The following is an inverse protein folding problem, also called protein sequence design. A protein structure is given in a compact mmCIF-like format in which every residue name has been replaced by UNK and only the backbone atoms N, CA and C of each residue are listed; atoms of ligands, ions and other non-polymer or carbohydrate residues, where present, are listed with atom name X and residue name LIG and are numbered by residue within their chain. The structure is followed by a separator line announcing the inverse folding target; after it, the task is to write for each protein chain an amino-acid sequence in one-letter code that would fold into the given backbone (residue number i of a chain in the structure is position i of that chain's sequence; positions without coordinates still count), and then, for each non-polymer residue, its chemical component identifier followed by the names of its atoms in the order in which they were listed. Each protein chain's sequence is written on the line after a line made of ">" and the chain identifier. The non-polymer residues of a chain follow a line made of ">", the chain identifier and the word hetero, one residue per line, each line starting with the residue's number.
data_IF_852272229517
#
_entry.id   IF_852272229517
#
_cell.length_a   1.000
_cell.length_b   1.000
_cell.length_c   1.000
_cell.angle_alpha   90.00
_cell.angle_beta   90.00
_cell.angle_gamma   90.00
#
_symmetry.space_group_name_H-M   'P 1'
#
loop_
_entity.id
_entity.type
_entity.pdbx_description
1 polymer ?
#
# COMPACT_ATOMS: atom_id res chain seq x y z
N UNK A 1 -11.69 1.48 -11.89
CA UNK A 1 -10.96 0.18 -11.56
C UNK A 1 -9.52 0.57 -11.39
N UNK A 2 -8.69 0.81 -12.46
CA UNK A 2 -7.35 1.37 -12.36
C UNK A 2 -6.86 2.56 -11.43
N UNK A 3 -7.74 3.26 -11.46
CA UNK A 3 -7.44 4.75 -10.46
C UNK A 3 -7.41 4.32 -8.97
N UNK A 4 -8.32 3.07 -8.36
CA UNK A 4 -8.06 2.30 -6.89
C UNK A 4 -6.98 1.49 -6.81
N UNK A 5 -6.42 1.23 -7.51
CA UNK A 5 -5.16 0.22 -7.59
C UNK A 5 -4.19 1.05 -7.65
N UNK A 6 -3.52 1.92 -8.69
CA UNK A 6 -2.95 3.20 -8.65
C UNK A 6 -2.52 3.33 -7.41
N UNK A 7 -3.84 3.54 -6.66
CA UNK A 7 -3.84 4.73 -5.12
C UNK A 7 -3.37 3.12 -3.89
N UNK A 8 -3.58 2.40 -4.21
CA UNK A 8 -2.90 1.62 -3.96
C UNK A 8 -1.45 0.58 -3.73
N UNK A 9 -1.43 0.88 -4.86
CA UNK A 9 0.13 0.45 -5.34
C UNK A 9 0.90 1.87 -4.46
N UNK A 10 0.81 2.78 -5.26
CA UNK A 10 1.49 4.09 -4.41
C UNK A 10 1.45 4.64 -3.38
N UNK A 11 0.49 4.18 -2.73
CA UNK A 11 0.44 4.10 -0.81
C UNK A 11 1.49 3.00 0.01
N UNK A 12 1.18 1.92 -0.91
CA UNK A 12 1.75 1.11 -0.39
C UNK A 12 3.56 1.37 -0.56
N UNK A 13 3.82 1.39 -1.99
CA UNK A 13 5.60 1.82 -2.44
C UNK A 13 5.65 3.05 -1.24
N UNK A 14 5.03 4.02 -1.15
CA UNK A 14 5.55 5.16 0.38
C UNK A 14 5.41 4.29 1.74
N UNK A 15 4.24 3.19 1.89
CA UNK A 15 4.75 2.98 3.24
C UNK A 15 5.88 1.67 3.21
N UNK A 16 5.78 0.88 2.30
CA UNK A 16 7.24 -0.18 2.29
C UNK A 16 8.18 0.87 1.90
N UNK A 17 8.84 1.38 1.10
CA UNK A 17 9.76 2.72 0.36
C UNK A 17 10.48 3.24 2.25
N UNK A 18 9.17 3.36 3.01
CA UNK A 18 10.05 4.12 4.11
C UNK A 18 10.38 3.20 4.94
N UNK A 19 9.90 2.14 5.17
CA UNK A 19 10.57 1.09 6.20
C UNK A 19 11.70 0.60 5.71
N UNK A 20 12.22 0.05 4.07
CA UNK A 20 13.46 0.23 3.29
C UNK A 20 14.66 1.00 3.59
N UNK A 21 13.93 2.53 3.42
CA UNK A 21 15.37 3.08 3.38
C UNK A 21 14.71 4.15 4.92
N UNK A 22 14.43 3.92 6.08
CA UNK A 22 15.05 4.30 7.43
C UNK A 22 14.70 3.04 8.18
N UNK A 23 15.43 3.79 9.63
CA UNK A 23 15.15 3.01 10.48
C UNK A 23 14.39 3.62 11.76
N UNK A 24 13.84 4.65 11.51
CA UNK A 24 12.89 5.48 12.63
C UNK A 24 11.55 5.06 12.34
N UNK A 25 10.98 4.61 13.41
CA UNK A 25 9.53 4.48 13.16
C UNK A 25 8.30 5.66 13.43
N UNK A 26 9.04 6.49 13.60
CA UNK A 26 8.15 7.77 13.50
C UNK A 26 8.13 8.47 12.06
N UNK A 27 8.88 8.08 10.81
CA UNK A 27 8.95 8.23 9.73
C UNK A 27 8.06 6.96 8.86
N UNK A 28 8.12 6.04 9.38
CA UNK A 28 7.23 5.34 8.62
C UNK A 28 5.80 5.47 9.16
N UNK A 29 5.16 5.93 10.22
CA UNK A 29 4.38 5.93 10.79
C UNK A 29 3.63 7.19 9.78
N UNK A 30 4.76 8.35 9.98
CA UNK A 30 4.06 9.80 8.74
C UNK A 30 4.02 9.19 8.01
N UNK A 31 4.44 8.59 6.82
CA UNK A 31 4.20 8.01 5.67
C UNK A 31 3.21 7.68 5.05
N UNK A 32 2.87 6.65 6.02
CA UNK A 32 1.71 5.81 6.08
C UNK A 32 0.54 6.54 6.51
N UNK A 33 0.00 7.65 7.55
CA UNK A 33 -0.56 8.74 7.99
C UNK A 33 -0.82 9.45 6.54
N UNK A 34 0.14 9.82 5.90
CA UNK A 34 0.03 10.64 4.50
C UNK A 34 -0.56 9.80 3.44
N UNK A 35 -0.33 8.49 3.25
CA UNK A 35 -0.72 8.07 2.29
C UNK A 35 -2.54 7.22 2.40
N UNK A 36 -3.07 7.31 4.13
CA UNK A 36 -4.01 7.29 4.16
C UNK A 36 -5.05 8.69 3.94
N UNK A 37 -4.56 9.78 4.33
CA UNK A 37 -4.99 11.16 3.95
C UNK A 37 -5.55 11.38 2.74
N UNK A 38 -4.40 10.50 1.72
CA UNK A 38 -4.11 11.18 0.26
C UNK A 38 -5.11 10.29 -0.55
N UNK A 39 -5.57 8.95 -0.18
CA UNK A 39 -6.00 7.78 -0.76
C UNK A 39 -7.30 7.38 -0.13
N UNK A 40 -7.38 7.80 1.30
CA UNK A 40 -8.69 7.39 1.51
C UNK A 40 -9.99 7.15 0.59
N UNK A 41 -10.26 8.69 0.18
CA UNK A 41 -11.49 8.91 -0.44
C UNK A 41 -11.15 8.61 -1.78
N UNK A 42 -9.94 7.79 -2.41
CA UNK A 42 -9.76 7.37 -3.94
C UNK A 42 -10.34 5.96 -3.47
N UNK A 43 -9.14 5.03 -2.67
CA UNK A 43 -9.26 3.69 -2.95
C UNK A 43 -9.72 2.92 -1.70
N UNK A 44 -10.33 3.69 -0.69
CA UNK A 44 -10.36 3.17 0.69
C UNK A 44 -9.02 3.07 1.38
N UNK A 45 -7.72 3.14 1.09
CA UNK A 45 -6.35 3.22 1.69
C UNK A 45 -6.20 1.99 2.48
N UNK A 46 -6.24 0.94 2.00
CA UNK A 46 -5.70 0.24 2.76
C UNK A 46 -4.21 -0.17 2.67
N UNK A 47 -3.98 -0.38 1.62
CA UNK A 47 -1.94 -0.26 1.44
C UNK A 47 -1.10 -1.41 1.80
N UNK A 48 -2.24 -2.51 2.33
CA UNK A 48 -1.81 -3.97 3.10
C UNK A 48 -3.16 -5.33 2.73
N UNK A 49 -2.49 -6.29 2.14
CA UNK A 49 -3.91 -7.36 2.10
C UNK A 49 -4.58 -7.66 2.97
N UNK A 50 -3.93 -8.10 4.33
CA UNK A 50 -4.47 -8.39 5.60
C UNK A 50 -5.92 -7.14 5.84
N UNK A 51 -5.62 -5.92 5.84
CA UNK A 51 -6.41 -4.81 6.18
C UNK A 51 -7.71 -5.23 4.57
N UNK A 52 -7.07 -5.71 3.41
CA UNK A 52 -8.08 -5.75 2.52
C UNK A 52 -9.10 -7.15 2.75
N UNK A 53 -8.13 -7.95 3.16
CA UNK A 53 -9.13 -9.18 3.43
C UNK A 53 -9.84 -9.06 4.27
N UNK A 54 -9.29 -8.25 5.22
CA UNK A 54 -10.81 -7.92 6.58
C UNK A 54 -11.68 -7.16 5.95
N UNK A 55 -11.20 -6.51 5.09
CA UNK A 55 -12.83 -5.73 4.45
C UNK A 55 -13.23 -5.84 3.58
N UNK A 56 -13.10 -7.08 2.89
CA UNK A 56 -13.95 -8.22 2.15
C UNK A 56 -14.52 -8.81 2.64
N UNK A 57 -13.96 -9.38 3.93
CA UNK A 57 -14.53 -10.29 5.05
C UNK A 57 -16.12 -9.51 5.23
N UNK A 58 -15.19 -8.12 5.88
CA UNK A 58 -16.22 -7.31 6.37
C UNK A 58 -17.55 -6.82 5.77
N UNK A 59 -17.26 -7.35 4.05
CA UNK A 59 -18.77 -6.96 3.13
C UNK A 59 -18.61 -5.16 2.56
N UNK A 60 -17.43 -5.21 3.22
CA UNK A 60 -17.16 -3.48 2.86
C UNK A 60 -16.63 -3.33 1.24
N UNK A 61 -16.24 -4.14 1.05
CA UNK A 61 -15.07 -4.04 -0.75
C UNK A 61 -15.60 -5.24 -1.07
N UNK A 62 -16.18 -5.53 -2.89
CA UNK A 62 -16.47 -6.88 -3.59
C UNK A 62 -14.94 -7.62 -4.04
N UNK A 63 -15.25 -8.63 -3.71
CA UNK A 63 -13.87 -9.56 -4.00
C UNK A 63 -12.99 -9.03 -5.41
N UNK A 64 -13.27 -8.54 -6.70
CA UNK A 64 -13.08 -8.02 -7.32
C UNK A 64 -11.95 -6.92 -7.19
N UNK A 65 -13.10 -5.83 -6.30
CA UNK A 65 -11.76 -4.54 -5.42
C UNK A 65 -10.99 -5.51 -5.01
N UNK A 66 -11.05 -6.48 -3.74
CA UNK A 66 -9.98 -7.15 -3.25
C UNK A 66 -8.98 -7.76 -3.81
N UNK A 67 -8.88 -7.88 -5.04
CA UNK A 67 -7.87 -8.38 -5.80
C UNK A 67 -7.36 -7.58 -6.35
N UNK A 68 -8.20 -6.88 -6.67
CA UNK A 68 -7.27 -5.44 -7.22
C UNK A 68 -6.22 -4.89 -6.36
N UNK A 69 -6.74 -4.58 -5.21
CA UNK A 69 -5.99 -4.19 -4.23
C UNK A 69 -4.61 -4.88 -4.36
N UNK A 70 -4.72 -6.03 -3.61
CA UNK A 70 -4.02 -7.47 -3.46
C UNK A 70 -2.45 -7.03 -4.40
N UNK A 71 -3.55 -7.12 -5.92
CA UNK A 71 -2.53 -6.94 -7.02
C UNK A 71 -1.24 -6.02 -6.70
N UNK A 72 -2.11 -5.05 -6.49
CA UNK A 72 -1.20 -3.58 -6.37
C UNK A 72 -0.41 -3.44 -4.77
N UNK A 73 -0.81 -4.55 -4.23
CA UNK A 73 0.40 -4.28 -2.82
C UNK A 73 1.18 -5.07 -3.22
N UNK A 74 0.88 -6.26 -3.82
CA UNK A 74 2.10 -7.30 -3.79
C UNK A 74 3.42 -6.36 -5.03
N UNK A 75 2.79 -5.72 -6.07
CA UNK A 75 3.53 -5.33 -7.11
C UNK A 75 4.28 -3.93 -6.47
N UNK A 76 3.29 -3.59 -5.29
CA UNK A 76 4.45 -2.47 -4.90
C UNK A 76 5.42 -3.32 -4.08
N UNK A 77 5.52 -4.00 -3.37
CA UNK A 77 6.30 -4.24 -3.01
C UNK A 77 7.74 -5.03 -3.46
N UNK A 78 7.27 -5.60 -4.35
CA UNK A 78 7.96 -6.39 -5.73
C UNK A 78 9.00 -4.89 -6.34
N UNK A 79 8.33 -4.00 -6.26
CA UNK A 79 9.11 -2.55 -6.69
C UNK A 79 9.80 -2.23 -5.60
N UNK A 80 9.84 -1.97 -4.28
CA UNK A 80 10.69 -1.20 -3.24
C UNK A 80 11.48 -2.44 -3.18
N UNK A 81 11.44 -3.81 -3.27
CA UNK A 81 11.98 -4.96 -3.37
C UNK A 81 13.47 -4.64 -4.08
N UNK A 82 13.07 -4.78 -5.49
CA UNK A 82 14.08 -3.73 -6.70
C UNK A 82 14.60 -2.69 -6.09
N UNK A 83 14.21 -1.92 -6.43
CA UNK A 83 14.56 -0.44 -5.64
C UNK A 83 15.78 -0.75 -4.36
N UNK A 84 15.33 -1.50 -3.43
CA UNK A 84 16.29 -1.40 -2.14
C UNK A 84 17.64 -2.33 -2.48
N UNK A 85 17.46 -3.37 -3.40
CA UNK A 85 18.26 -4.31 -3.62
C UNK A 85 19.48 -3.50 -4.55
N UNK A 86 19.06 -2.31 -5.34
CA UNK A 86 20.23 -1.21 -5.87
C UNK A 86 20.33 -0.28 -4.88
N UNK A 87 19.84 0.58 -4.37
CA UNK A 87 20.67 1.36 -3.22
C UNK A 87 20.98 0.62 -2.35
N UNK A 88 22.30 0.61 -1.82
CA UNK A 88 23.19 0.16 -0.68
C UNK A 88 22.76 1.53 0.12
N UNK A 89 21.75 1.11 1.34
CA UNK A 89 21.62 2.18 2.13
C UNK A 89 21.77 1.01 4.07
#
# INVERSE_FOLDING_TARGET
>A
MYVHGMSEYLGTCLLIGSIAFTSNPLFVVAAFAIAIGLGKNVSGAHFNPAVTLWSYLSGKIGAARAMEHTIAHVAAALTIWGVHSMIKV
#
